data_IF_999742426862
#
_entry.id   IF_999742426862
#
_cell.length_a   1.000
_cell.length_b   1.000
_cell.length_c   1.000
_cell.angle_alpha   90.00
_cell.angle_beta   90.00
_cell.angle_gamma   90.00
#
_symmetry.space_group_name_H-M   'P 1'
#
loop_
_entity.id
_entity.type
_entity.pdbx_description
1 polymer ?
#
# COMPACT_ATOMS: atom_id res chain seq x y z
N UNK A 1 -40.48 30.52 2.35
CA UNK A 1 -38.84 30.22 1.78
C UNK A 1 -39.15 28.19 2.79
N UNK A 2 -38.63 27.92 2.07
CA UNK A 2 -38.70 25.98 2.41
C UNK A 2 -37.20 25.44 1.89
N UNK A 3 -35.92 26.09 2.83
CA UNK A 3 -34.70 25.25 2.36
C UNK A 3 -34.56 23.84 2.80
N UNK A 4 -34.75 23.51 1.60
CA UNK A 4 -34.75 21.76 1.41
C UNK A 4 -33.11 21.55 1.72
N UNK A 5 -32.55 21.21 2.86
CA UNK A 5 -31.37 20.65 3.49
C UNK A 5 -31.50 19.46 2.30
N UNK A 6 -30.68 19.68 1.25
CA UNK A 6 -30.41 18.55 0.41
C UNK A 6 -28.52 18.21 1.36
N UNK A 7 -28.84 16.92 1.91
CA UNK A 7 -27.87 16.13 2.61
C UNK A 7 -26.81 15.67 0.84
N UNK A 8 -26.29 16.02 0.38
CA UNK A 8 -25.66 15.52 -0.65
C UNK A 8 -24.70 14.67 -0.65
N UNK A 9 -25.04 13.55 -0.54
CA UNK A 9 -24.05 12.13 -0.68
C UNK A 9 -22.94 12.28 -1.47
N UNK A 10 -21.78 12.42 -0.84
CA UNK A 10 -20.18 12.92 -1.17
C UNK A 10 -19.59 11.16 -1.59
N UNK A 11 -20.34 10.90 -3.24
CA UNK A 11 -19.49 10.08 -4.07
C UNK A 11 -18.24 9.56 -3.32
N UNK A 12 -18.05 8.40 -3.08
CA UNK A 12 -16.84 8.03 -2.48
C UNK A 12 -15.95 6.84 -3.17
N UNK A 13 -15.19 6.94 -3.89
CA UNK A 13 -14.50 6.05 -4.37
C UNK A 13 -13.66 4.38 -3.12
N UNK A 14 -13.51 3.31 -3.37
CA UNK A 14 -12.43 2.83 -2.71
C UNK A 14 -11.75 1.31 -3.09
N UNK A 15 -10.20 1.67 -2.78
CA UNK A 15 -9.64 0.27 -3.99
C UNK A 15 -9.26 -0.60 -2.66
N UNK A 16 -9.22 -1.29 -2.46
CA UNK A 16 -8.62 -2.81 -1.74
C UNK A 16 -7.91 -3.30 -2.87
N UNK A 17 -6.86 -3.53 -2.41
CA UNK A 17 -5.36 -4.35 -3.09
C UNK A 17 -5.17 -5.58 -2.42
N UNK A 18 -4.63 -6.69 -2.79
CA UNK A 18 -3.92 -8.13 -2.00
C UNK A 18 -2.89 -7.84 -2.66
N UNK A 19 -1.50 -8.16 -2.35
CA UNK A 19 -0.78 -8.40 -2.87
C UNK A 19 0.27 -9.32 -2.35
N UNK A 20 0.54 -10.70 -2.95
CA UNK A 20 0.87 -12.16 -1.97
C UNK A 20 2.57 -12.05 -1.97
N UNK A 21 3.07 -11.19 -1.28
CA UNK A 21 4.50 -11.16 -1.28
C UNK A 21 5.43 -12.24 -0.27
N UNK A 22 4.31 -12.92 1.07
CA UNK A 22 4.91 -13.54 1.53
C UNK A 22 4.57 -12.20 3.22
N UNK A 23 4.24 -13.24 3.87
CA UNK A 23 4.31 -12.31 5.35
C UNK A 23 5.59 -11.31 6.21
N UNK A 24 6.69 -12.05 5.68
CA UNK A 24 7.75 -11.47 6.35
C UNK A 24 8.28 -9.91 4.93
N UNK A 25 8.15 -10.16 4.09
CA UNK A 25 7.77 -9.25 3.18
C UNK A 25 7.22 -8.23 3.30
N UNK A 26 5.70 -8.41 3.46
CA UNK A 26 4.93 -7.43 3.82
C UNK A 26 5.36 -6.87 5.47
N UNK A 27 5.36 -7.49 5.91
CA UNK A 27 5.89 -6.78 7.30
C UNK A 27 6.97 -5.82 7.14
N UNK A 28 8.00 -6.00 6.60
CA UNK A 28 9.18 -5.22 6.23
C UNK A 28 8.43 -3.72 5.36
N UNK A 29 7.97 -4.23 4.13
CA UNK A 29 7.45 -3.29 3.43
C UNK A 29 6.76 -2.25 3.74
N UNK A 30 5.75 -3.02 4.51
CA UNK A 30 4.77 -2.27 5.70
C UNK A 30 5.42 -1.34 6.62
N UNK A 31 6.35 -1.64 7.24
CA UNK A 31 7.40 -0.73 8.02
C UNK A 31 8.01 0.43 7.54
N UNK A 32 8.31 -0.06 6.11
CA UNK A 32 9.07 1.08 5.58
C UNK A 32 8.11 1.98 4.86
N UNK A 33 6.84 1.87 4.83
CA UNK A 33 6.24 2.62 3.67
C UNK A 33 5.06 3.40 5.00
N UNK A 34 4.91 2.74 6.15
CA UNK A 34 4.11 3.65 7.36
C UNK A 34 4.23 4.77 7.48
N UNK A 35 5.65 5.43 7.86
CA UNK A 35 5.34 6.34 8.24
C UNK A 35 5.78 7.66 7.20
N UNK A 36 5.07 7.62 5.82
CA UNK A 36 5.16 8.02 4.79
C UNK A 36 3.33 8.40 4.21
N UNK A 37 2.60 7.35 4.87
CA UNK A 37 1.46 6.96 3.64
C UNK A 37 0.14 7.33 4.32
N UNK A 38 -0.10 7.06 5.92
CA UNK A 38 -1.41 7.32 7.06
C UNK A 38 -2.56 8.06 6.66
N UNK A 39 -2.28 9.20 5.98
CA UNK A 39 -3.06 10.17 5.17
C UNK A 39 -3.87 9.72 3.69
N UNK A 40 -3.24 9.04 3.74
CA UNK A 40 -3.40 8.50 1.78
C UNK A 40 -3.77 7.00 1.81
N UNK A 41 -3.00 6.46 2.00
CA UNK A 41 -3.07 4.76 2.14
C UNK A 41 -2.69 4.46 3.30
N UNK A 42 -3.76 2.93 3.88
CA UNK A 42 -3.55 2.43 4.84
C UNK A 42 -2.84 1.02 4.14
N UNK A 43 -2.15 0.33 4.67
CA UNK A 43 -1.51 -0.75 4.98
C UNK A 43 -1.88 -1.74 6.14
N UNK A 44 -1.78 -2.58 5.68
CA UNK A 44 -1.87 -4.00 6.71
C UNK A 44 -1.45 -5.06 6.28
N UNK A 45 -1.42 -6.16 7.23
CA UNK A 45 -0.70 -7.48 6.64
C UNK A 45 -1.93 -8.90 7.65
N UNK A 46 -2.25 -9.04 6.23
CA UNK A 46 -3.27 -10.38 6.60
C UNK A 46 -2.69 -11.48 5.94
N UNK A 47 -2.44 -12.62 6.90
CA UNK A 47 -1.66 -13.93 6.60
C UNK A 47 -0.13 -13.25 5.86
N UNK A 48 -0.01 -14.12 4.42
CA UNK A 48 0.97 -13.80 3.41
C UNK A 48 1.07 -12.50 2.88
N UNK A 49 0.00 -11.68 2.77
CA UNK A 49 -0.31 -10.57 1.81
C UNK A 49 -0.13 -9.42 2.67
N UNK A 50 0.18 -8.35 2.10
CA UNK A 50 0.18 -6.98 2.42
C UNK A 50 -0.77 -6.63 1.69
N UNK A 51 -2.01 -5.45 2.62
CA UNK A 51 -3.00 -5.31 1.69
C UNK A 51 -3.50 -3.57 1.80
N UNK A 52 -3.43 -2.83 0.56
CA UNK A 52 -3.56 -1.36 0.39
C UNK A 52 -4.89 -1.17 0.06
N UNK A 53 -4.91 0.15 1.46
CA UNK A 53 -6.68 0.73 0.80
C UNK A 53 -6.41 1.62 0.91
N UNK A 54 -6.89 2.32 -0.25
CA UNK A 54 -7.26 4.06 -0.25
C UNK A 54 -8.49 4.22 -0.48
N UNK A 55 -9.21 4.70 0.08
CA UNK A 55 -10.27 6.28 0.13
C UNK A 55 -10.16 7.44 -0.75
N UNK A 56 -11.10 7.86 -1.34
CA UNK A 56 -11.26 9.11 -2.12
C UNK A 56 -12.51 9.79 -2.47
N UNK A 57 -12.53 10.93 -2.73
CA UNK A 57 -13.75 11.48 -3.45
C UNK A 57 -13.77 11.68 -4.47
N UNK A 58 -12.61 11.81 -5.29
CA UNK A 58 -11.78 12.38 -6.30
C UNK A 58 -11.27 11.02 -7.18
N UNK A 59 -11.47 10.21 -8.15
CA UNK A 59 -11.10 9.47 -8.87
C UNK A 59 -9.81 9.58 -9.77
N UNK A 60 -9.01 10.90 -10.26
CA UNK A 60 -7.81 11.15 -10.01
C UNK A 60 -6.99 11.20 -8.99
N UNK A 61 -7.05 11.77 -7.96
CA UNK A 61 -6.27 11.73 -6.64
C UNK A 61 -6.31 10.38 -6.64
N UNK A 62 -7.36 9.15 -6.04
CA UNK A 62 -7.08 8.01 -6.18
C UNK A 62 -6.01 7.12 -6.69
N UNK A 63 -6.20 7.74 -8.04
CA UNK A 63 -5.83 7.00 -8.98
C UNK A 63 -3.89 7.08 -9.13
N UNK A 64 -4.07 8.93 -8.65
CA UNK A 64 -2.70 9.05 -8.53
C UNK A 64 -1.88 8.65 -7.12
N UNK A 65 -2.81 8.68 -6.46
CA UNK A 65 -2.55 7.91 -4.55
C UNK A 65 -1.87 6.43 -5.18
N UNK A 66 -2.42 5.45 -5.83
CA UNK A 66 -2.06 4.16 -5.88
C UNK A 66 -0.93 4.17 -7.00
N UNK A 67 -0.42 5.22 -7.84
CA UNK A 67 0.27 4.89 -8.98
C UNK A 67 1.80 5.39 -8.03
N UNK A 68 1.66 6.41 -7.29
CA UNK A 68 2.74 6.89 -6.28
C UNK A 68 3.13 5.69 -5.25
N UNK A 69 1.98 5.29 -5.02
CA UNK A 69 2.71 3.66 -4.26
C UNK A 69 2.90 2.53 -4.73
N UNK A 70 2.67 2.32 -5.86
CA UNK A 70 3.38 1.23 -6.78
C UNK A 70 4.79 1.75 -6.89
N UNK A 71 4.89 2.36 -7.18
CA UNK A 71 6.58 3.39 -7.33
C UNK A 71 7.42 3.25 -5.90
N UNK A 72 6.96 3.42 -5.01
CA UNK A 72 7.33 3.57 -3.71
C UNK A 72 7.52 1.75 -3.18
N UNK A 73 6.40 0.75 -3.58
CA UNK A 73 6.06 -0.42 -3.58
C UNK A 73 7.66 -1.23 -4.12
N UNK A 74 7.30 -0.60 -5.25
CA UNK A 74 8.59 -1.77 -6.10
C UNK A 74 9.92 -1.25 -6.26
N UNK A 75 10.16 -0.45 -5.95
CA UNK A 75 11.61 -0.01 -4.93
C UNK A 75 12.07 -0.47 -3.79
N UNK A 76 11.13 -0.62 -2.97
CA UNK A 76 11.08 -1.72 -1.34
C UNK A 76 11.17 -3.10 -1.91
N UNK A 77 10.41 -3.46 -2.86
CA UNK A 77 10.43 -4.91 -2.98
C UNK A 77 11.70 -5.29 -3.70
N UNK A 78 12.13 -4.67 -4.67
CA UNK A 78 13.49 -5.19 -5.53
C UNK A 78 14.49 -4.47 -4.68
N UNK A 79 14.95 -3.63 -3.51
CA UNK A 79 15.54 -3.68 -2.84
C UNK A 79 15.69 -4.66 -1.34
N UNK A 80 14.27 -5.32 -1.26
CA UNK A 80 14.43 -7.05 -0.17
C UNK A 80 14.52 -7.80 -0.67
N UNK A 81 14.36 -8.14 -1.87
CA UNK A 81 14.59 -9.18 -2.84
C UNK A 81 15.71 -9.68 -3.16
N UNK A 82 16.98 -8.10 -3.50
CA UNK A 82 17.99 -8.32 -3.70
C UNK A 82 18.67 -8.72 -2.58
N UNK A 83 18.72 -7.84 -1.31
CA UNK A 83 19.28 -8.32 0.05
C UNK A 83 19.21 -9.26 0.57
N UNK A 84 17.68 -10.45 0.47
CA UNK A 84 17.24 -11.63 0.80
C UNK A 84 18.54 -12.47 -0.12
N UNK A 85 18.73 -11.86 -1.19
CA UNK A 85 19.53 -12.84 -1.96
C UNK A 85 20.96 -13.10 -1.89
N UNK A 86 21.38 -12.09 -1.43
CA UNK A 86 22.99 -11.92 -1.01
C UNK A 86 22.99 -12.30 0.52
N UNK A 87 22.49 -12.41 1.50
CA UNK A 87 22.19 -13.36 2.84
C UNK A 87 22.06 -14.79 2.68
N UNK A 88 21.27 -15.28 1.46
CA UNK A 88 21.33 -16.57 1.24
C UNK A 88 22.88 -17.15 0.81
N UNK A 89 23.41 -16.08 -0.23
CA UNK A 89 24.41 -16.72 -1.01
C UNK A 89 25.50 -16.88 0.16
N UNK A 90 25.85 -15.52 0.71
CA UNK A 90 26.56 -15.27 2.36
C UNK A 90 26.60 -17.03 2.94
N UNK A 91 25.27 -17.34 3.55
CA UNK A 91 25.08 -18.91 3.98
C UNK A 91 25.47 -20.19 3.20
N UNK A 92 26.17 -20.15 2.37
CA UNK A 92 26.45 -21.19 1.21
C UNK A 92 27.43 -21.21 1.08
N UNK A 93 28.47 -20.54 1.48
CA UNK A 93 29.98 -20.88 1.38
C UNK A 93 30.48 -21.36 3.01
N UNK A 94 29.71 -21.90 3.97
CA UNK A 94 30.63 -22.15 5.09
C UNK A 94 29.98 -23.96 4.98
#
# INVERSE_FOLDING_TARGET
MNEKNVQKSILSYKIRMRLPIGKRFAEIIKKALDPENYVYIKLSVEGDDLIVENVSDNVGSLLHTIDDFFWCFLVSYEIIKDASRYLKESYREE
#
